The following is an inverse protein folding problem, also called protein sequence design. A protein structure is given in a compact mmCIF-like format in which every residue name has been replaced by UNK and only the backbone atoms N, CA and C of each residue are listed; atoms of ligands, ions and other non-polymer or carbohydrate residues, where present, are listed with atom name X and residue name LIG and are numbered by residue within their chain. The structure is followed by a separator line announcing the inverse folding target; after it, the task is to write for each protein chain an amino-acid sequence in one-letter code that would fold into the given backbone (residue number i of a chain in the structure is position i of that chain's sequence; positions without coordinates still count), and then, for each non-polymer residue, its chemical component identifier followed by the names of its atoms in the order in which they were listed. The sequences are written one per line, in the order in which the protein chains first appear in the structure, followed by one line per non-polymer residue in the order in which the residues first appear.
data_IF_800109498848
#
_entry.id   IF_800109498848
#
_cell.length_a   1.000
_cell.length_b   1.000
_cell.length_c   1.000
_cell.angle_alpha   90.00
_cell.angle_beta   90.00
_cell.angle_gamma   90.00
#
_symmetry.space_group_name_H-M   'P 1'
#
loop_
_entity.id
_entity.type
_entity.pdbx_description
1 polymer ?
#
# COMPACT_ATOMS: atom_id res chain seq x y z
N UNK A 1 58.49 33.44 14.71
CA UNK A 1 58.48 33.21 12.92
C UNK A 1 58.26 32.36 11.90
N UNK A 2 57.68 32.78 11.00
CA UNK A 2 57.14 32.23 9.56
C UNK A 2 55.57 32.40 10.54
N UNK A 3 54.74 33.35 9.70
CA UNK A 3 54.84 33.63 8.51
C UNK A 3 53.46 32.87 7.63
N UNK A 4 51.90 33.08 7.67
CA UNK A 4 51.10 33.08 6.46
C UNK A 4 51.23 32.75 5.44
N UNK A 5 50.35 32.10 5.02
CA UNK A 5 49.43 31.73 3.86
C UNK A 5 48.13 30.79 3.67
N UNK A 6 47.32 32.21 3.76
CA UNK A 6 45.71 31.81 3.13
C UNK A 6 45.64 31.35 2.21
N UNK A 7 45.13 30.25 1.70
CA UNK A 7 43.91 30.02 0.58
C UNK A 7 42.60 29.66 0.78
N UNK A 8 41.64 30.28 0.22
CA UNK A 8 40.21 30.99 0.45
C UNK A 8 39.61 29.59 -0.91
N UNK A 9 38.18 29.51 -0.85
CA UNK A 9 37.56 28.82 -1.70
C UNK A 9 36.96 27.83 -1.56
N UNK A 10 35.46 27.32 -1.15
CA UNK A 10 34.32 28.29 -1.45
C UNK A 10 33.72 26.78 -2.85
N UNK A 11 33.04 25.61 -2.20
CA UNK A 11 32.38 25.03 -2.63
C UNK A 11 31.13 24.97 -1.92
N UNK A 12 29.89 25.39 -1.71
CA UNK A 12 28.79 25.77 -1.21
C UNK A 12 28.40 24.02 -2.32
N UNK A 13 27.68 23.45 -1.17
CA UNK A 13 27.44 22.72 -1.88
C UNK A 13 25.85 22.20 -1.57
N UNK A 14 25.24 23.06 -2.49
CA UNK A 14 23.62 23.33 -2.32
C UNK A 14 23.70 21.75 -2.28
N UNK A 15 22.78 20.75 -1.15
CA UNK A 15 22.08 19.89 -1.57
C UNK A 15 20.85 20.03 -1.63
N UNK A 16 20.31 20.37 -2.94
CA UNK A 16 18.75 20.13 -3.57
C UNK A 16 18.42 19.03 -3.12
N UNK A 17 17.60 18.96 -1.48
CA UNK A 17 16.80 18.03 -1.20
C UNK A 17 15.63 17.72 -2.00
N UNK A 18 16.10 16.93 -3.13
CA UNK A 18 15.18 16.44 -3.75
C UNK A 18 14.21 15.74 -2.76
N UNK A 19 12.51 16.16 -2.47
CA UNK A 19 11.62 15.96 -1.73
C UNK A 19 10.92 14.42 -2.17
N UNK A 20 11.54 13.44 -2.13
CA UNK A 20 10.82 12.49 -2.15
C UNK A 20 9.75 12.52 -1.29
N UNK A 21 8.88 12.40 -1.43
CA UNK A 21 7.54 11.76 -0.93
C UNK A 21 7.81 10.49 -0.42
N UNK A 22 8.08 10.70 0.79
CA UNK A 22 8.27 9.10 1.69
C UNK A 22 6.88 8.98 1.62
N UNK A 23 6.33 8.44 1.06
CA UNK A 23 4.67 7.68 1.16
C UNK A 23 5.45 6.84 2.51
N UNK A 24 4.49 7.38 3.77
CA UNK A 24 4.60 6.69 4.82
C UNK A 24 4.33 5.08 4.72
N UNK A 25 5.28 4.17 4.73
CA UNK A 25 5.16 2.88 4.39
C UNK A 25 4.38 2.69 4.82
N UNK A 26 2.61 2.26 5.13
CA UNK A 26 2.28 1.32 5.77
C UNK A 26 2.47 0.02 5.49
N UNK A 27 2.14 -0.62 7.17
CA UNK A 27 2.46 -2.03 7.17
C UNK A 27 1.35 -2.56 6.85
N UNK A 28 1.18 -3.41 5.38
CA UNK A 28 -0.29 -4.03 4.58
C UNK A 28 -0.57 -5.25 5.43
N UNK A 29 0.37 -5.99 6.05
CA UNK A 29 0.28 -7.20 6.88
C UNK A 29 -0.91 -6.50 7.87
N UNK A 30 -0.46 -5.40 8.51
CA UNK A 30 -0.99 -4.88 9.89
C UNK A 30 -2.63 -4.27 9.62
N UNK A 31 -2.47 -3.65 7.89
CA UNK A 31 -3.60 -3.05 7.91
C UNK A 31 -4.48 -3.91 7.46
N UNK A 32 -4.32 -4.96 6.56
CA UNK A 32 -5.14 -6.10 6.08
C UNK A 32 -5.71 -7.08 7.51
N UNK A 33 -5.05 -6.63 8.40
CA UNK A 33 -5.64 -7.49 10.06
C UNK A 33 -6.51 -6.16 10.22
N UNK A 34 -6.55 -5.64 10.30
CA UNK A 34 -6.77 -4.30 11.47
C UNK A 34 -8.31 -3.57 10.49
N UNK A 35 -8.44 -3.65 9.34
CA UNK A 35 -9.41 -3.63 8.53
C UNK A 35 -9.92 -4.59 8.29
N UNK A 36 -10.14 -5.79 9.26
CA UNK A 36 -10.59 -7.29 9.23
C UNK A 36 -10.84 -7.82 7.77
N UNK A 37 -9.80 -7.24 6.81
CA UNK A 37 -10.17 -8.29 5.39
C UNK A 37 -10.07 -10.14 5.63
N UNK A 38 -9.33 -9.94 6.93
CA UNK A 38 -8.89 -11.30 7.13
C UNK A 38 -9.87 -12.14 7.84
N UNK A 39 -11.40 -11.46 7.94
CA UNK A 39 -12.48 -12.50 8.42
C UNK A 39 -12.92 -12.97 7.18
N UNK A 40 -12.88 -12.59 5.89
CA UNK A 40 -13.73 -13.19 4.71
C UNK A 40 -12.73 -14.11 4.19
N UNK A 41 -11.26 -13.35 4.17
CA UNK A 41 -10.44 -13.63 2.61
C UNK A 41 -9.35 -14.65 3.63
N UNK A 42 -9.61 -14.89 5.09
CA UNK A 42 -8.74 -15.75 5.74
C UNK A 42 -7.39 -14.99 5.85
N UNK A 43 -6.65 -15.65 7.25
CA UNK A 43 -5.44 -14.85 7.72
C UNK A 43 -4.47 -14.28 6.70
N UNK A 44 -4.59 -14.57 5.71
CA UNK A 44 -3.50 -14.22 4.40
C UNK A 44 -3.85 -14.13 2.87
N UNK A 45 -5.11 -14.36 3.15
CA UNK A 45 -5.65 -14.24 1.37
C UNK A 45 -5.51 -15.63 0.94
N UNK A 46 -5.15 -16.91 1.75
CA UNK A 46 -4.64 -17.91 0.87
C UNK A 46 -5.49 -18.86 1.18
N UNK A 47 -6.82 -19.25 1.41
CA UNK A 47 -7.76 -19.46 2.05
C UNK A 47 -9.00 -18.72 2.64
N UNK A 48 -9.71 -18.59 1.53
CA UNK A 48 -10.68 -17.89 2.15
C UNK A 48 -12.07 -18.37 2.73
N UNK A 49 -12.83 -18.11 4.24
CA UNK A 49 -13.49 -18.74 4.97
C UNK A 49 -14.72 -19.34 5.10
N UNK A 50 -14.96 -18.85 3.24
CA UNK A 50 -16.27 -19.29 2.51
C UNK A 50 -15.84 -19.58 1.02
N UNK A 51 -16.66 -19.93 0.43
CA UNK A 51 -15.80 -20.88 -0.89
C UNK A 51 -16.46 -19.63 -2.26
N UNK A 52 -17.48 -18.62 -1.27
CA UNK A 52 -18.09 -17.41 -2.27
C UNK A 52 -16.75 -16.36 -2.43
N UNK A 53 -15.91 -16.33 -1.30
CA UNK A 53 -14.95 -15.02 -1.27
C UNK A 53 -13.70 -16.03 -1.86
N UNK A 54 -12.96 -14.61 -2.82
CA UNK A 54 -12.23 -15.26 -3.63
C UNK A 54 -10.77 -15.12 -2.55
N UNK A 55 -10.20 -15.73 -3.29
CA UNK A 55 -8.37 -16.08 -2.68
C UNK A 55 -8.04 -14.86 -3.22
N UNK A 56 -7.13 -14.14 -2.53
CA UNK A 56 -6.42 -13.04 -2.64
C UNK A 56 -4.65 -13.12 -2.99
N UNK A 57 -4.18 -14.40 -2.06
CA UNK A 57 -2.94 -14.37 -1.96
C UNK A 57 -2.18 -14.65 -3.15
N UNK A 58 -1.34 -13.69 -3.38
CA UNK A 58 -0.39 -13.75 -4.93
C UNK A 58 -1.16 -13.49 -6.30
N UNK A 59 -1.84 -12.74 -5.86
CA UNK A 59 -2.48 -11.79 -6.79
C UNK A 59 -1.59 -10.73 -7.56
N UNK A 60 -1.91 -10.20 -8.53
CA UNK A 60 -0.93 -9.25 -8.95
C UNK A 60 -1.55 -8.08 -8.40
N UNK A 61 -0.69 -7.11 -7.82
CA UNK A 61 -0.62 -5.19 -6.98
C UNK A 61 -1.56 -5.10 -7.46
N UNK A 62 -1.42 -4.58 -8.71
CA UNK A 62 -2.18 -3.71 -9.50
C UNK A 62 -3.33 -3.84 -9.87
N UNK A 63 -4.15 -5.00 -10.05
CA UNK A 63 -4.65 -5.78 -10.05
C UNK A 63 -6.03 -5.51 -8.76
N UNK A 64 -5.09 -6.19 -7.55
CA UNK A 64 -5.76 -6.09 -6.08
C UNK A 64 -6.18 -4.71 -5.77
N UNK A 65 -5.24 -3.54 -5.82
CA UNK A 65 -5.22 -2.06 -6.16
C UNK A 65 -6.43 -1.31 -7.03
N UNK A 66 -6.65 -1.70 -7.93
CA UNK A 66 -7.85 -1.22 -8.95
C UNK A 66 -8.96 -2.17 -8.53
N UNK A 67 -9.13 -3.57 -7.99
CA UNK A 67 -10.60 -4.09 -7.79
C UNK A 67 -10.68 -3.05 -6.56
N UNK A 68 -10.42 -3.28 -5.75
CA UNK A 68 -10.26 -2.40 -4.25
C UNK A 68 -11.21 -1.31 -4.80
N UNK A 69 -10.13 -0.33 -5.38
CA UNK A 69 -11.01 0.97 -5.45
C UNK A 69 -11.79 1.34 -6.64
N UNK A 70 -11.81 0.42 -7.57
CA UNK A 70 -13.40 0.48 -8.53
C UNK A 70 -14.97 -0.10 -7.47
N UNK A 71 -14.44 -1.15 -6.36
CA UNK A 71 -15.26 -1.77 -5.75
C UNK A 71 -15.47 -0.18 -4.50
N UNK A 72 -14.51 0.44 -4.11
CA UNK A 72 -15.00 1.98 -3.62
C UNK A 72 -15.56 2.95 -3.75
N UNK A 73 -15.25 3.11 -5.44
CA UNK A 73 -15.97 4.08 -6.18
C UNK A 73 -17.05 3.76 -6.52
N UNK A 74 -17.54 2.21 -6.65
CA UNK A 74 -18.48 1.82 -6.96
C UNK A 74 -18.50 1.40 -8.81
N UNK A 75 -17.40 1.73 -9.46
CA UNK A 75 -17.28 1.02 -10.96
C UNK A 75 -17.68 -0.33 -10.91
N UNK A 76 -17.59 -0.71 -10.17
CA UNK A 76 -17.56 -2.57 -9.87
C UNK A 76 -18.36 -2.42 -8.98
N UNK A 77 -19.81 -3.05 -9.24
CA UNK A 77 -21.15 -3.16 -8.56
C UNK A 77 -21.78 -4.92 -8.56
N UNK A 78 -21.29 -5.76 -9.08
CA UNK A 78 -21.25 -7.06 -9.43
C UNK A 78 -21.22 -7.73 -8.38
N UNK A 79 -21.59 -8.88 -8.13
CA UNK A 79 -21.55 -10.44 -7.11
C UNK A 79 -21.64 -9.73 -6.13
N UNK A 80 -20.61 -9.91 -5.41
CA UNK A 80 -20.69 -9.33 -3.63
C UNK A 80 -19.72 -8.34 -3.75
N UNK A 81 -19.13 -8.11 -4.61
CA UNK A 81 -18.63 -6.45 -4.48
C UNK A 81 -19.91 -5.19 -3.43
N UNK A 82 -21.16 -5.72 -3.19
CA UNK A 82 -21.59 -4.91 -2.13
C UNK A 82 -21.36 -4.96 -0.89
N UNK A 83 -20.99 -6.38 -0.59
CA UNK A 83 -20.60 -6.68 1.13
C UNK A 83 -19.23 -5.95 0.88
N UNK A 84 -18.51 -5.99 -0.08
CA UNK A 84 -16.60 -5.50 -0.12
C UNK A 84 -17.22 -3.88 0.35
N UNK A 85 -17.94 -3.42 -0.27
CA UNK A 85 -18.07 -1.89 -0.71
C UNK A 85 -17.79 -1.05 0.71
N UNK A 86 -18.80 -2.09 1.65
CA UNK A 86 -18.57 -1.31 3.00
C UNK A 86 -17.31 -1.43 4.00
N UNK A 87 -16.49 -2.45 3.65
CA UNK A 87 -15.09 -3.00 4.19
C UNK A 87 -14.05 -1.75 3.23
N UNK A 88 -14.45 -1.42 2.16
CA UNK A 88 -12.80 -0.24 1.44
C UNK A 88 -13.29 0.92 1.52
N UNK A 89 -14.58 1.39 1.92
CA UNK A 89 -15.23 2.55 2.30
C UNK A 89 -14.48 3.48 3.06
N UNK A 90 -13.36 2.64 3.99
CA UNK A 90 -12.64 3.74 4.84
C UNK A 90 -11.23 3.74 4.38
N UNK A 91 -11.05 2.75 3.71
CA UNK A 91 -9.29 2.20 3.29
C UNK A 91 -8.79 3.95 2.47
N UNK A 92 -7.83 4.09 2.80
CA UNK A 92 -7.00 5.02 1.93
C UNK A 92 -6.79 5.06 0.88
N UNK A 93 -6.25 4.85 -0.35
CA UNK A 93 -5.68 4.93 -1.46
C UNK A 93 -4.16 4.38 -0.93
N UNK A 94 -3.37 4.95 -0.30
CA UNK A 94 -1.95 4.61 0.11
C UNK A 94 -2.39 3.09 1.13
N UNK A 95 -3.53 3.49 1.80
CA UNK A 95 -3.88 1.39 2.36
C UNK A 95 -4.07 0.48 1.33
N UNK A 96 -4.73 0.94 0.40
CA UNK A 96 -5.31 0.38 -0.48
C UNK A 96 -4.04 -0.36 -0.87
N UNK A 97 -2.86 0.50 -1.15
CA UNK A 97 -1.59 0.02 -2.12
C UNK A 97 -0.72 -0.94 -1.55
N UNK A 98 -0.57 -0.64 -0.15
CA UNK A 98 -0.20 -1.38 0.95
C UNK A 98 -0.73 -3.13 1.29
N UNK A 99 -1.57 -2.84 1.41
CA UNK A 99 -2.45 -4.23 1.62
C UNK A 99 -2.29 -4.96 0.27
N UNK A 100 -2.49 -4.30 -1.11
CA UNK A 100 -2.48 -4.94 -2.26
C UNK A 100 -1.05 -5.55 -2.63
N UNK A 101 -0.20 -4.53 -2.65
CA UNK A 101 1.68 -4.77 -1.97
C UNK A 101 1.50 -6.51 -1.25
N UNK A 102 1.10 -6.16 0.37
CA UNK A 102 1.14 -7.33 0.86
C UNK A 102 0.78 -8.54 0.47
N UNK A 103 -0.63 -8.79 -0.14
CA UNK A 103 -1.54 -9.84 -0.60
C UNK A 103 -0.42 -10.47 -2.00
N UNK A 104 0.22 -9.54 -2.83
CA UNK A 104 0.62 -9.93 -4.03
C UNK A 104 1.97 -10.56 -3.95
N UNK A 105 2.89 -10.69 -2.56
CA UNK A 105 3.74 -11.18 -2.28
C UNK A 105 4.02 -12.52 -1.39
N UNK A 106 2.46 -12.72 -0.81
CA UNK A 106 1.99 -13.75 -0.22
C UNK A 106 1.85 -15.22 -1.08
N UNK A 107 2.59 -16.25 -0.73
CA UNK A 107 2.35 -17.14 -1.73
C UNK A 107 1.98 -18.40 -1.49
#
# INVERSE_FOLDING_TARGET
MSKIKNIICGVGLSIVALGANVANAQDGKALYTAKMCQTCHGPDGKAPIMAMYPKLAGQNKEYLAAQMKDIKSGARSNGMSAAMKAMVANVSDAEIDAIAEYLSQVK
#
